data_IF_231946729464
#
_entry.id   IF_231946729464
#
_cell.length_a   1.000
_cell.length_b   1.000
_cell.length_c   1.000
_cell.angle_alpha   90.00
_cell.angle_beta   90.00
_cell.angle_gamma   90.00
#
_symmetry.space_group_name_H-M   'P 1'
#
loop_
_entity.id
_entity.type
_entity.pdbx_description
1 polymer ?
#
# COMPACT_ATOMS: atom_id res chain seq x y z
N UNK A 1 3.95 5.73 10.65
CA UNK A 1 3.81 5.95 11.68
C UNK A 1 3.64 7.49 11.94
N UNK A 2 4.77 8.23 11.35
CA UNK A 2 5.07 10.15 11.72
C UNK A 2 3.70 10.81 10.77
N UNK A 3 3.32 10.48 9.85
CA UNK A 3 2.60 10.90 9.01
C UNK A 3 1.22 10.93 9.80
N UNK A 4 0.41 9.84 10.01
CA UNK A 4 -0.68 9.65 10.67
C UNK A 4 -0.33 10.23 12.07
N UNK A 5 0.48 10.75 12.98
CA UNK A 5 1.01 11.23 14.00
C UNK A 5 0.64 12.99 13.41
N UNK A 6 1.50 13.43 12.31
CA UNK A 6 1.59 14.97 11.91
C UNK A 6 0.47 15.56 11.81
N UNK A 7 -0.68 14.28 10.74
CA UNK A 7 -1.86 15.01 10.45
C UNK A 7 -3.19 14.80 11.65
N UNK A 8 -2.93 13.99 12.93
CA UNK A 8 -3.66 13.99 13.75
C UNK A 8 -4.91 12.90 13.69
N UNK A 9 -4.40 12.36 12.99
CA UNK A 9 -5.33 10.80 12.48
C UNK A 9 -5.08 9.80 13.30
N UNK A 10 -6.44 8.85 13.51
CA UNK A 10 -6.25 7.38 13.99
C UNK A 10 -6.25 6.67 12.69
N UNK A 11 -4.77 6.31 12.16
CA UNK A 11 -4.86 5.48 10.58
C UNK A 11 -3.33 5.50 10.52
N UNK A 12 -2.97 5.26 9.54
CA UNK A 12 -1.23 3.99 9.02
C UNK A 12 -1.38 3.03 9.64
N UNK A 13 -2.40 2.17 10.34
CA UNK A 13 -1.92 0.61 10.42
C UNK A 13 -3.07 -0.11 10.37
N UNK A 14 -3.19 -1.27 9.64
CA UNK A 14 -4.31 -2.22 9.03
C UNK A 14 -4.77 -3.14 10.39
N UNK A 15 -5.62 -2.53 10.69
CA UNK A 15 -6.15 -3.51 12.15
C UNK A 15 -7.60 -2.81 12.25
N UNK A 16 -8.30 -4.11 12.79
CA UNK A 16 -9.60 -3.83 13.20
C UNK A 16 -9.85 -2.43 14.17
N UNK A 17 -11.22 -1.81 13.19
CA UNK A 17 -11.75 -0.60 14.33
C UNK A 17 -10.99 0.53 13.69
N UNK A 18 -9.64 0.87 12.95
CA UNK A 18 -9.55 1.60 12.43
C UNK A 18 -9.95 1.76 10.59
N UNK A 19 -9.44 2.84 9.99
CA UNK A 19 -10.09 3.07 8.99
C UNK A 19 -9.42 2.39 7.51
N UNK A 20 -10.10 1.36 7.04
CA UNK A 20 -9.97 0.84 5.76
C UNK A 20 -9.30 1.64 4.70
N UNK A 21 -7.54 2.10 5.22
CA UNK A 21 -7.15 2.84 4.10
C UNK A 21 -5.72 2.05 3.78
N UNK A 22 -5.70 1.43 2.53
CA UNK A 22 -4.56 0.68 1.83
C UNK A 22 -4.60 0.69 0.47
N UNK A 23 -3.72 0.10 -0.09
CA UNK A 23 -3.21 -0.04 -1.50
C UNK A 23 -3.57 -1.27 -1.98
N UNK A 24 -3.94 -1.57 -2.87
CA UNK A 24 -3.26 -2.65 -3.79
C UNK A 24 -2.35 -2.71 -4.87
N UNK A 25 -1.31 -4.01 -4.85
CA UNK A 25 -0.15 -4.00 -5.27
C UNK A 25 -0.68 -4.97 -6.20
N UNK A 26 0.12 -5.27 -7.20
CA UNK A 26 0.34 -6.35 -8.48
C UNK A 26 1.55 -7.22 -8.49
N UNK A 27 1.44 -8.13 -7.78
CA UNK A 27 2.67 -9.07 -7.38
C UNK A 27 3.08 -9.59 -8.12
N UNK A 28 2.34 -10.19 -9.34
CA UNK A 28 3.21 -10.71 -10.67
C UNK A 28 3.04 -9.62 -11.89
N UNK A 29 3.08 -8.41 -11.57
CA UNK A 29 4.05 -7.57 -12.56
C UNK A 29 5.35 -7.64 -12.82
N UNK A 30 6.45 -7.44 -13.80
CA UNK A 30 7.28 -8.31 -13.94
C UNK A 30 8.18 -7.41 -13.44
N UNK A 31 8.45 -6.08 -13.00
CA UNK A 31 8.73 -5.42 -11.85
C UNK A 31 8.75 -6.43 -10.52
N UNK A 32 7.52 -6.58 -9.94
CA UNK A 32 8.10 -7.15 -8.54
C UNK A 32 8.75 -8.70 -8.62
N UNK A 33 9.01 -9.14 -9.94
CA UNK A 33 9.77 -10.55 -10.05
C UNK A 33 10.59 -10.74 -9.12
N UNK A 34 10.47 -11.80 -8.52
CA UNK A 34 11.43 -12.56 -7.31
C UNK A 34 11.61 -11.74 -5.87
N UNK A 35 10.61 -10.93 -5.53
CA UNK A 35 10.14 -10.76 -4.02
C UNK A 35 9.63 -11.74 -3.41
N UNK A 36 9.91 -11.60 -2.32
CA UNK A 36 9.42 -12.76 -0.92
C UNK A 36 9.02 -11.64 0.43
N UNK A 37 8.55 -12.40 1.29
CA UNK A 37 7.86 -11.56 2.42
C UNK A 37 8.77 -10.48 2.76
N UNK A 38 10.01 -10.69 3.22
CA UNK A 38 10.87 -10.11 4.62
C UNK A 38 11.52 -9.08 3.26
N UNK A 39 11.42 -9.36 2.07
CA UNK A 39 12.58 -7.88 1.24
C UNK A 39 10.92 -7.40 0.13
N UNK A 40 9.64 -7.35 0.36
CA UNK A 40 8.69 -7.28 -0.25
C UNK A 40 8.76 -5.32 -0.56
N UNK A 41 9.14 -4.66 0.59
CA UNK A 41 8.82 -3.32 0.29
C UNK A 41 10.21 -2.77 -0.21
N UNK A 42 11.23 -3.60 0.23
CA UNK A 42 12.51 -3.02 -1.18
C UNK A 42 12.81 -3.53 -2.57
N UNK A 43 12.11 -4.23 -3.12
CA UNK A 43 11.36 -4.64 -4.15
C UNK A 43 10.50 -3.27 -4.33
N UNK A 44 9.20 -3.22 -3.70
CA UNK A 44 8.77 -2.15 -4.16
C UNK A 44 8.92 -0.58 -4.58
N UNK A 45 9.86 -0.12 -3.12
CA UNK A 45 10.22 0.90 -3.31
C UNK A 45 11.37 1.22 -3.76
N UNK A 46 12.24 0.47 -4.83
CA UNK A 46 13.33 0.91 -5.19
C UNK A 46 13.45 -0.23 -6.66
N UNK A 47 12.44 -1.25 -6.93
CA UNK A 47 12.14 -1.84 -8.42
C UNK A 47 11.40 -1.68 -9.18
N UNK A 48 10.48 -1.03 -8.39
CA UNK A 48 9.23 -0.64 -9.28
C UNK A 48 8.86 0.92 -9.19
N UNK A 49 7.70 0.89 -9.87
CA UNK A 49 7.39 2.64 -10.00
C UNK A 49 5.56 2.42 -9.96
N UNK A 50 5.23 3.60 -10.32
CA UNK A 50 3.82 3.69 -9.63
C UNK A 50 2.96 2.41 -10.21
N UNK A 51 3.12 2.44 -11.40
CA UNK A 51 2.43 1.30 -12.51
C UNK A 51 1.55 0.03 -11.38
N UNK A 52 2.45 -0.63 -10.23
CA UNK A 52 2.25 -1.91 -9.59
C UNK A 52 1.29 -1.63 -8.85
N UNK A 53 0.64 -0.17 -8.37
CA UNK A 53 -0.79 0.30 -7.55
C UNK A 53 -1.88 -0.05 -8.52
N UNK A 54 -2.20 -1.48 -8.54
CA UNK A 54 -3.75 -1.06 -8.86
C UNK A 54 -5.04 -0.81 -8.57
N UNK A 55 -5.27 -0.21 -7.13
CA UNK A 55 -5.98 0.56 -6.27
C UNK A 55 -5.65 0.82 -5.20
N UNK A 56 -6.61 2.11 -4.54
CA UNK A 56 -6.25 3.04 -3.76
C UNK A 56 -8.05 3.09 -2.84
N UNK A 57 -7.32 2.44 -1.60
CA UNK A 57 -8.76 2.88 -0.87
C UNK A 57 -8.66 3.28 0.43
N UNK A 58 -9.79 4.51 0.26
CA UNK A 58 -9.86 5.04 1.64
C UNK A 58 -11.31 5.58 2.61
N UNK A 59 -10.70 4.90 3.67
CA UNK A 59 -12.42 4.80 4.57
C UNK A 59 -13.38 3.47 4.46
N UNK A 60 -12.65 2.79 3.46
CA UNK A 60 -13.44 1.86 3.04
C UNK A 60 -13.98 1.77 1.58
N UNK A 61 -13.37 3.09 1.10
CA UNK A 61 -13.90 3.10 -0.73
C UNK A 61 -12.91 3.28 -1.19
N UNK A 62 -13.40 2.24 -2.34
CA UNK A 62 -11.72 2.47 -3.60
C UNK A 62 -12.13 3.76 -4.23
N UNK A 63 -11.08 4.39 -4.27
CA UNK A 63 -10.83 5.82 -4.89
C UNK A 63 -10.05 6.01 -6.23
N UNK A 64 -9.49 4.87 -6.38
CA UNK A 64 -8.44 4.78 -7.89
C UNK A 64 -8.49 3.53 -8.26
N UNK A 65 -8.14 3.08 -9.29
CA UNK A 65 -7.77 1.56 -9.56
C UNK A 65 -9.48 0.77 -10.25
N UNK A 66 -8.98 0.48 -11.64
CA UNK A 66 -9.89 -0.89 -11.85
C UNK A 66 -10.02 -1.56 -11.27
#
# INVERSE_FOLDING_TARGET
QSGARALGLQTGVIAPGLPADFIGVDVNHPAMAGWYSDDFLDVLFFGASSEVITQTWVGGRKVSGK
#
